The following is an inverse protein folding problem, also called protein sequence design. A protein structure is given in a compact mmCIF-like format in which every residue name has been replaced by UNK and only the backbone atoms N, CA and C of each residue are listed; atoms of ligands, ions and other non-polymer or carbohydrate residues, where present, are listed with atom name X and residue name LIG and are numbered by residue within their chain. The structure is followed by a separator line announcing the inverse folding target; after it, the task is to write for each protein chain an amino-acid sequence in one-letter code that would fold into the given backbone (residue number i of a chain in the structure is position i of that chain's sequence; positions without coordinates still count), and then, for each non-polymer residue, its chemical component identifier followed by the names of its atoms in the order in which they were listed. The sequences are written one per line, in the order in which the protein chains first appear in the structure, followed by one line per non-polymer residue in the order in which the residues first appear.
data_IF_067112766598
#
_entry.id   IF_067112766598
#
_cell.length_a   1.000
_cell.length_b   1.000
_cell.length_c   1.000
_cell.angle_alpha   90.00
_cell.angle_beta   90.00
_cell.angle_gamma   90.00
#
_symmetry.space_group_name_H-M   'P 1'
#
loop_
_entity.id
_entity.type
_entity.pdbx_description
1 polymer ?
#
# COMPACT_ATOMS: atom_id res chain seq x y z
N UNK A 1 10.29 2.75 3.74
CA UNK A 1 9.08 1.75 3.71
C UNK A 1 9.30 0.62 3.18
N UNK A 2 8.64 0.12 3.18
CA UNK A 2 8.69 -1.52 2.84
C UNK A 2 7.58 -2.08 3.03
N UNK A 3 6.51 -1.62 3.87
CA UNK A 3 4.96 -2.51 4.25
C UNK A 3 4.76 -3.25 3.35
N UNK A 4 4.16 -2.24 1.78
CA UNK A 4 3.39 -2.42 0.83
C UNK A 4 4.28 -3.79 0.00
N UNK A 5 5.41 -4.00 -0.15
CA UNK A 5 6.05 -4.79 -0.88
C UNK A 5 6.01 -6.02 0.09
N UNK A 6 6.37 -6.27 1.59
CA UNK A 6 6.11 -7.50 2.49
C UNK A 6 4.47 -8.24 1.87
N UNK A 7 3.60 -7.05 1.76
CA UNK A 7 1.85 -7.84 2.15
C UNK A 7 1.96 -9.02 0.96
N UNK A 8 2.26 -8.22 -0.31
CA UNK A 8 2.37 -9.92 -0.80
C UNK A 8 3.47 -10.92 -1.34
N UNK A 9 3.66 -11.03 0.24
CA UNK A 9 4.57 -12.58 0.42
C UNK A 9 3.75 -13.75 0.67
N UNK A 10 4.45 -14.74 0.27
CA UNK A 10 3.64 -16.17 -0.03
C UNK A 10 3.09 -16.50 1.54
N UNK A 11 3.69 -16.09 2.45
CA UNK A 11 3.67 -16.06 3.84
C UNK A 11 2.67 -15.50 4.78
N UNK A 12 2.15 -14.05 3.90
CA UNK A 12 1.44 -13.53 4.64
C UNK A 12 -0.57 -14.32 4.08
N UNK A 13 -0.89 -14.18 5.18
CA UNK A 13 -2.17 -14.82 5.52
C UNK A 13 -3.19 -14.10 4.37
N UNK A 14 -3.40 -13.49 4.13
CA UNK A 14 -4.44 -12.86 2.96
C UNK A 14 -4.41 -13.13 1.80
N UNK A 15 -6.03 -12.77 1.21
CA UNK A 15 -6.41 -13.71 0.26
C UNK A 15 -5.87 -13.31 -1.18
N UNK A 16 -4.99 -14.61 -1.86
CA UNK A 16 -4.35 -14.16 -3.21
C UNK A 16 -4.80 -13.08 -4.34
N UNK A 17 -6.36 -12.72 -4.29
CA UNK A 17 -6.91 -11.25 -4.87
C UNK A 17 -6.47 -10.19 -4.25
N UNK A 18 -5.84 -9.96 -3.24
CA UNK A 18 -5.63 -8.55 -2.38
C UNK A 18 -3.97 -8.69 -2.76
N UNK A 19 -3.16 -9.68 -3.07
CA UNK A 19 -2.08 -9.63 -3.35
C UNK A 19 -2.13 -9.28 -4.59
N UNK A 20 -2.48 -10.23 -5.79
CA UNK A 20 -2.74 -9.38 -7.32
C UNK A 20 -2.87 -8.32 -6.87
N UNK A 21 -3.81 -7.74 -6.79
CA UNK A 21 -4.27 -6.39 -6.95
C UNK A 21 -3.25 -5.39 -6.23
N UNK A 22 -2.23 -5.86 -5.54
CA UNK A 22 -1.44 -4.88 -5.15
C UNK A 22 -0.24 -4.87 -6.13
N UNK A 23 -0.06 -5.85 -6.69
CA UNK A 23 1.01 -6.54 -7.42
C UNK A 23 0.88 -6.05 -8.61
N UNK A 24 -0.38 -5.60 -9.38
CA UNK A 24 -0.93 -4.72 -10.14
C UNK A 24 -1.47 -3.35 -10.41
N UNK A 25 -0.89 -2.88 -8.72
CA UNK A 25 -1.19 -1.52 -8.74
C UNK A 25 0.24 -0.40 -8.60
N UNK A 26 -0.01 0.17 -9.77
CA UNK A 26 1.60 1.09 -9.53
C UNK A 26 1.18 2.85 -8.46
N UNK A 27 2.15 3.63 -8.24
CA UNK A 27 2.30 4.43 -7.26
C UNK A 27 0.60 5.29 -7.32
N UNK A 28 0.14 5.71 -8.65
CA UNK A 28 -0.92 6.25 -8.19
C UNK A 28 -2.28 5.50 -8.16
N UNK A 29 -2.24 4.42 -7.63
CA UNK A 29 -3.08 3.56 -7.29
C UNK A 29 -3.37 3.56 -5.77
N UNK A 30 -3.05 4.48 -4.90
CA UNK A 30 -3.31 4.42 -3.76
C UNK A 30 -3.71 6.17 -3.18
N UNK A 31 -4.53 6.06 -2.43
CA UNK A 31 -5.33 7.42 -1.98
C UNK A 31 -4.74 7.64 -0.78
N UNK A 32 -5.33 8.96 0.15
CA UNK A 32 -5.31 9.47 1.08
C UNK A 32 -6.70 9.74 1.62
N UNK A 33 -6.93 8.95 2.84
CA UNK A 33 -8.47 9.21 3.35
C UNK A 33 -8.25 9.39 5.08
N UNK A 34 -9.22 9.89 5.88
CA UNK A 34 -9.13 10.22 7.37
C UNK A 34 -8.27 11.78 7.41
N UNK A 35 -7.98 12.26 6.60
CA UNK A 35 -7.35 13.68 7.06
C UNK A 35 -7.51 14.52 7.92
N UNK A 36 -9.18 14.62 7.78
CA UNK A 36 -10.30 15.62 8.44
C UNK A 36 -10.64 14.71 9.90
N UNK A 37 -10.08 13.61 10.31
CA UNK A 37 -9.97 13.57 11.58
C UNK A 37 -8.46 13.03 12.43
N UNK A 38 -7.72 14.06 11.60
CA UNK A 38 -6.05 14.45 11.69
C UNK A 38 -5.59 12.44 11.69
N UNK A 39 -5.64 11.81 11.38
CA UNK A 39 -5.66 10.57 10.99
C UNK A 39 -5.61 9.76 9.88
N UNK A 40 -4.46 10.46 8.93
CA UNK A 40 -4.11 9.97 7.52
C UNK A 40 -3.79 8.95 7.36
N UNK A 41 -4.16 7.99 6.38
CA UNK A 41 -3.64 7.11 6.09
C UNK A 41 -4.15 6.46 4.67
N UNK A 42 -3.11 6.33 4.60
CA UNK A 42 -2.58 5.58 2.21
C UNK A 42 -3.10 4.40 2.37
N UNK A 43 -4.09 4.27 1.64
CA UNK A 43 -4.66 3.54 0.93
C UNK A 43 -5.53 2.96 -0.52
N UNK A 44 -5.20 1.82 -0.74
CA UNK A 44 -6.21 1.42 -2.13
C UNK A 44 -7.22 2.26 -2.44
N UNK A 45 -6.69 2.67 -4.19
CA UNK A 45 -8.22 3.88 -4.49
C UNK A 45 -9.25 2.93 -4.98
N UNK A 46 -9.95 2.23 -4.07
CA UNK A 46 -11.29 1.54 -4.41
C UNK A 46 -12.45 2.49 -3.96
N UNK A 47 -13.91 1.88 -3.82
CA UNK A 47 -15.31 1.81 -3.81
C UNK A 47 -15.36 3.10 -1.93
N UNK A 48 -14.70 2.08 -1.41
CA UNK A 48 -14.70 2.74 0.02
C UNK A 48 -13.88 3.89 0.54
N UNK A 49 -12.49 4.30 -0.20
CA UNK A 49 -11.97 4.94 -0.11
C UNK A 49 -12.42 6.39 -0.58
N UNK A 50 -13.01 5.70 -1.62
CA UNK A 50 -13.89 7.32 -2.52
C UNK A 50 -14.79 7.48 -1.83
N UNK A 51 -15.81 6.80 -1.06
CA UNK A 51 -16.67 7.17 -0.45
C UNK A 51 -16.34 8.08 1.03
N UNK A 52 -14.91 7.48 1.61
CA UNK A 52 -14.50 8.55 2.96
C UNK A 52 -14.10 9.92 2.30
N UNK A 53 -13.49 9.94 0.93
CA UNK A 53 -12.96 10.84 0.38
C UNK A 53 -14.23 11.88 0.09
N UNK A 54 -15.38 11.78 -0.52
CA UNK A 54 -16.86 12.10 -0.72
C UNK A 54 -16.86 13.09 0.63
N UNK A 55 -17.32 12.22 1.78
CA UNK A 55 -17.60 12.52 3.18
C UNK A 55 -16.62 13.82 3.35
N UNK A 56 -15.01 13.73 3.20
CA UNK A 56 -14.13 14.79 3.63
C UNK A 56 -14.64 15.82 2.71
N UNK A 57 -14.64 15.46 1.38
CA UNK A 57 -15.17 17.05 0.58
C UNK A 57 -16.18 17.92 1.18
N UNK A 58 -17.25 17.20 1.33
CA UNK A 58 -18.82 17.55 1.62
C UNK A 58 -18.36 18.28 3.38
N UNK A 59 -17.39 17.95 4.20
CA UNK A 59 -16.77 18.76 5.36
C UNK A 59 -17.48 18.07 6.14
N UNK A 60 -17.99 16.70 6.24
CA UNK A 60 -18.54 15.65 7.61
C UNK A 60 -17.62 15.45 8.16
N UNK A 61 -18.40 15.89 10.00
CA UNK A 61 -17.29 15.70 10.30
C UNK A 61 -17.99 14.37 12.00
N UNK A 62 -19.00 14.15 11.81
CA UNK A 62 -19.80 13.24 12.18
C UNK A 62 -19.10 11.58 11.46
N UNK A 63 -18.47 10.89 12.84
CA UNK A 63 -17.50 10.23 12.91
C UNK A 63 -18.54 8.81 12.53
N UNK A 64 -19.68 8.64 12.65
CA UNK A 64 -20.37 7.50 12.54
C UNK A 64 -20.89 7.09 11.14
N UNK A 65 -21.23 8.19 10.11
CA UNK A 65 -20.86 8.57 8.84
C UNK A 65 -20.13 7.73 8.32
N UNK A 66 -18.82 7.91 8.65
CA UNK A 66 -17.65 7.24 8.30
C UNK A 66 -17.32 6.04 8.55
N UNK A 67 -18.14 5.47 9.79
CA UNK A 67 -17.67 4.38 10.49
C UNK A 67 -18.49 2.86 9.48
N UNK A 68 -19.39 3.06 8.89
CA UNK A 68 -19.56 1.79 7.67
C UNK A 68 -18.26 1.05 6.98
N UNK A 69 -17.23 2.56 6.52
CA UNK A 69 -16.37 2.42 5.71
C UNK A 69 -15.19 1.97 6.75
N UNK A 70 -14.98 2.57 7.60
CA UNK A 70 -13.70 2.32 8.45
C UNK A 70 -13.32 1.38 9.33
N UNK A 71 -14.58 0.79 10.00
CA UNK A 71 -14.32 -0.28 10.57
C UNK A 71 -13.66 -1.48 10.28
N UNK A 72 -12.84 -1.88 11.22
CA UNK A 72 -11.49 -2.80 10.85
C UNK A 72 -12.27 -4.00 10.72
N UNK A 73 -13.29 -4.67 10.67
CA UNK A 73 -14.32 -5.29 10.64
C UNK A 73 -13.94 -5.78 8.75
N UNK A 74 -14.09 -4.99 7.75
CA UNK A 74 -13.87 -4.59 6.93
C UNK A 74 -12.77 -4.96 6.08
N UNK A 75 -11.80 -4.58 6.53
CA UNK A 75 -9.99 -5.22 6.50
C UNK A 75 -10.49 -6.76 6.51
N UNK A 76 -10.37 -7.09 7.42
CA UNK A 76 -10.23 -8.25 7.96
C UNK A 76 -11.19 -9.10 7.25
N UNK A 77 -11.72 -8.71 6.38
CA UNK A 77 -13.20 -9.39 5.66
C UNK A 77 -12.79 -9.49 4.32
N UNK A 78 -12.42 -8.59 3.84
CA UNK A 78 -11.66 -8.41 2.79
C UNK A 78 -9.96 -9.09 2.09
N UNK A 79 -9.36 -9.01 3.44
CA UNK A 79 -7.94 -9.75 3.46
C UNK A 79 -8.49 -11.81 3.38
N UNK A 80 -9.75 -12.06 3.88
CA UNK A 80 -10.23 -13.45 4.17
C UNK A 80 -11.08 -13.97 3.34
N UNK A 81 -11.70 -12.68 2.18
CA UNK A 81 -12.47 -13.34 0.73
C UNK A 81 -12.00 -12.60 -0.31
N UNK A 82 -11.24 -11.66 -0.25
CA UNK A 82 -10.37 -11.01 -1.93
C UNK A 82 -11.30 -9.94 -2.02
N UNK A 83 -12.48 -9.37 -1.56
CA UNK A 83 -13.14 -8.68 -1.77
C UNK A 83 -12.34 -7.13 -1.33
N UNK A 84 -11.53 -6.76 -1.73
CA UNK A 84 -10.85 -5.33 -1.31
C UNK A 84 -11.51 -4.11 -1.97
N UNK A 85 -12.45 -4.16 -2.66
CA UNK A 85 -13.12 -3.24 -3.13
C UNK A 85 -13.92 -2.39 -2.12
N UNK A 86 -14.29 -3.17 -0.70
CA UNK A 86 -15.02 -2.67 0.18
C UNK A 86 -14.21 -2.41 1.58
N UNK A 87 -13.09 -2.20 1.48
CA UNK A 87 -12.39 -2.14 2.39
C UNK A 87 -11.53 -1.30 2.49
N UNK A 88 -10.76 -0.26 3.85
CA UNK A 88 -9.74 0.40 3.71
C UNK A 88 -8.51 -0.48 3.89
N UNK A 89 -7.91 -1.04 2.51
CA UNK A 89 -6.54 -1.45 2.60
C UNK A 89 -5.38 -0.52 2.73
N UNK A 90 -4.45 -0.76 3.61
CA UNK A 90 -3.18 -0.21 3.41
C UNK A 90 -2.23 -0.84 2.52
N UNK A 91 -2.29 0.51 1.94
CA UNK A 91 -0.92 0.81 0.41
C UNK A 91 -0.61 1.49 0.22
N UNK A 92 0.95 1.93 0.38
CA UNK A 92 1.68 3.11 -0.13
C UNK A 92 2.21 2.75 -1.43
N UNK A 93 2.34 3.90 -1.89
CA UNK A 93 3.04 4.11 -3.14
C UNK A 93 4.32 2.87 -3.65
N UNK A 94 4.91 2.46 -2.55
CA UNK A 94 5.61 1.32 -2.66
C UNK A 94 5.87 0.21 -3.23
N UNK A 95 4.20 -0.06 -3.63
CA UNK A 95 3.21 -0.73 -4.64
C UNK A 95 4.47 -1.11 -5.84
N UNK A 96 4.82 -0.02 -6.44
CA UNK A 96 5.82 0.12 -7.47
C UNK A 96 6.66 -1.26 -7.65
N UNK A 97 7.28 -1.29 -6.79
CA UNK A 97 8.17 -2.68 -6.07
C UNK A 97 7.53 -4.13 -5.55
N UNK A 98 6.35 -4.27 -5.91
CA UNK A 98 5.25 -5.01 -5.43
C UNK A 98 5.35 -6.17 -6.72
N UNK A 99 6.43 -6.33 -7.79
CA UNK A 99 5.94 -7.08 -9.00
C UNK A 99 5.07 -8.50 -8.87
N UNK A 100 5.83 -9.09 -7.55
CA UNK A 100 5.13 -10.90 -7.80
C UNK A 100 5.04 -11.00 -6.79
N UNK A 101 4.35 -12.10 -6.33
CA UNK A 101 4.18 -12.73 -5.11
C UNK A 101 5.39 -13.47 -5.03
N UNK A 102 6.38 -13.74 -4.06
CA UNK A 102 7.30 -14.42 -3.60
C UNK A 102 7.41 -14.81 -1.88
N UNK A 103 8.14 -15.95 -1.90
CA UNK A 103 8.97 -15.92 -0.67
C UNK A 103 9.50 -14.84 -0.01
N UNK A 104 8.86 -14.72 1.91
CA UNK A 104 9.79 -13.28 2.45
C UNK A 104 10.96 -13.16 2.14
N UNK A 105 11.22 -14.65 2.41
CA UNK A 105 12.90 -14.15 2.11
C UNK A 105 13.46 -13.56 0.95
N UNK A 106 13.09 -14.06 -0.10
CA UNK A 106 13.27 -13.52 -1.48
C UNK A 106 12.93 -12.03 -1.63
N UNK A 107 11.97 -11.77 -0.87
CA UNK A 107 11.75 -10.30 -1.15
C UNK A 107 12.69 -9.15 -0.34
N UNK A 108 13.22 -9.79 0.85
CA UNK A 108 14.59 -8.89 2.02
C UNK A 108 15.42 -9.53 0.95
N UNK A 109 16.43 -10.62 0.64
CA UNK A 109 16.87 -10.46 -0.75
C UNK A 109 17.07 -9.57 -1.67
N UNK A 110 16.14 -9.45 -2.41
CA UNK A 110 16.21 -8.49 -3.34
C UNK A 110 15.97 -7.06 -3.33
N UNK A 111 15.68 -6.71 -1.49
CA UNK A 111 16.26 -4.85 -1.27
C UNK A 111 17.50 -4.85 -0.57
N UNK A 112 18.21 -6.14 -0.23
CA UNK A 112 19.61 -6.11 0.07
C UNK A 112 20.26 -5.49 -1.39
N UNK A 113 19.64 -6.70 -2.54
CA UNK A 113 20.76 -6.65 -3.29
C UNK A 113 20.26 -5.04 -4.22
N UNK A 114 19.01 -4.39 -4.12
CA UNK A 114 18.44 -3.47 -4.92
C UNK A 114 19.50 -2.07 -3.57
N UNK A 115 19.95 -2.21 -2.76
CA UNK A 115 20.12 -1.22 -1.80
C UNK A 115 21.99 -1.05 -1.94
N UNK A 116 22.47 -2.55 -2.60
CA UNK A 116 23.55 -2.34 -3.17
C UNK A 116 24.28 -1.79 -4.29
N UNK A 117 23.31 -2.22 -5.36
CA UNK A 117 23.20 -1.81 -6.08
C UNK A 117 22.75 -0.07 -6.42
N UNK A 118 22.47 0.45 -5.41
CA UNK A 118 22.19 1.59 -5.36
C UNK A 118 23.05 2.46 -4.74
N UNK A 119 24.01 2.05 -3.82
CA UNK A 119 24.83 2.19 -3.05
C UNK A 119 26.61 2.61 -4.43
N UNK A 120 26.19 1.75 -5.34
CA UNK A 120 27.31 1.66 -6.33
C UNK A 120 27.16 2.74 -7.52
N UNK A 121 25.80 2.65 -7.83
CA UNK A 121 25.56 3.85 -8.81
C UNK A 121 25.52 4.97 -7.86
N UNK A 122 25.70 5.43 -6.85
CA UNK A 122 25.61 6.39 -6.22
C UNK A 122 27.13 7.20 -6.08
N UNK A 123 28.28 6.00 -5.69
CA UNK A 123 29.94 6.00 -5.81
C UNK A 123 30.17 6.52 -6.99
N UNK A 124 29.85 5.85 -8.10
CA UNK A 124 30.00 5.80 -9.27
C UNK A 124 29.93 7.60 -10.01
N UNK A 125 29.00 8.16 -9.51
CA UNK A 125 28.52 9.71 -10.09
C UNK A 125 29.35 10.73 -9.07
N UNK A 126 29.66 9.95 -7.98
CA UNK A 126 30.91 11.21 -7.42
C UNK A 126 32.41 10.96 -7.52
N UNK A 127 33.04 9.77 -8.44
CA UNK A 127 34.56 9.19 -9.11
C UNK A 127 34.44 10.35 -10.40
N UNK A 128 33.14 10.25 -11.04
CA UNK A 128 32.89 11.53 -12.43
C UNK A 128 32.82 12.64 -12.70
N UNK A 129 33.13 13.36 -11.28
CA UNK A 129 33.23 14.66 -11.24
C UNK A 129 34.83 14.47 -10.49
N UNK A 130 35.61 13.84 -10.77
CA UNK A 130 37.39 14.62 -10.42
C UNK A 130 37.78 14.16 -11.64
N UNK A 131 37.58 14.42 -12.39
CA UNK A 131 38.14 14.13 -13.83
C UNK A 131 38.29 15.49 -14.38
#
# INVERSE_FOLDING_TARGET
LIGTRVLVAEEVWSHAEVKKQIVNSGAADSTLVMSSFRNTSRVINNEFARAVQSLELDGIKDFDQYWPYVKGANAFDAYKSGDWHKALLSMGQSAVFADSVQPMEQIYDNLIDEAAAALERLRGLRTSKTG
#
